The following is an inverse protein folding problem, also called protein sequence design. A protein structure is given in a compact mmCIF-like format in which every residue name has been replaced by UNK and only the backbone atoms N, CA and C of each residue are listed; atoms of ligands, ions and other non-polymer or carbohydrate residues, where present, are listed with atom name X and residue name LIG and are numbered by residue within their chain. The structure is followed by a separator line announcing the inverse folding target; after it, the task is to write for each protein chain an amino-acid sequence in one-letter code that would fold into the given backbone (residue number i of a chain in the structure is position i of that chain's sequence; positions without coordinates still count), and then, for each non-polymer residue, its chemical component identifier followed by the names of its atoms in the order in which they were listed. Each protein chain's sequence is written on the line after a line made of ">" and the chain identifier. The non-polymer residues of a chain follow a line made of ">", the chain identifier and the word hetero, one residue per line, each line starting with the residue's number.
data_IF_385285696206
#
_entry.id   IF_385285696206
#
_cell.length_a   1.000
_cell.length_b   1.000
_cell.length_c   1.000
_cell.angle_alpha   90.00
_cell.angle_beta   90.00
_cell.angle_gamma   90.00
#
_symmetry.space_group_name_H-M   'P 1'
#
loop_
_entity.id
_entity.type
_entity.pdbx_description
1 polymer ?
#
# COMPACT_ATOMS: atom_id res chain seq x y z
N UNK A 1 34.35 15.63 -14.13
CA UNK A 1 32.90 15.25 -14.36
C UNK A 1 31.94 15.56 -13.87
N UNK A 2 31.49 16.68 -14.53
CA UNK A 2 30.17 17.31 -14.15
C UNK A 2 29.33 16.19 -13.51
N UNK A 3 28.14 16.36 -12.47
CA UNK A 3 27.48 15.83 -12.10
C UNK A 3 25.92 15.64 -12.82
N UNK A 4 24.98 14.81 -12.37
CA UNK A 4 23.87 14.64 -13.32
C UNK A 4 23.47 16.62 -13.28
N UNK A 5 22.31 16.90 -14.69
CA UNK A 5 21.92 17.92 -14.28
C UNK A 5 20.49 18.14 -13.22
N UNK A 6 20.03 19.17 -12.93
CA UNK A 6 18.91 19.18 -11.81
C UNK A 6 17.65 18.71 -12.62
N UNK A 7 16.94 17.51 -11.68
CA UNK A 7 15.72 16.88 -12.68
C UNK A 7 16.35 15.90 -13.33
N UNK A 8 17.50 15.47 -13.81
CA UNK A 8 18.53 13.95 -14.41
C UNK A 8 18.48 13.44 -13.20
N UNK A 9 17.95 12.13 -12.23
CA UNK A 9 18.54 11.11 -11.87
C UNK A 9 19.43 10.22 -12.66
N UNK A 10 20.53 10.57 -12.89
CA UNK A 10 21.38 9.74 -13.42
C UNK A 10 22.43 8.86 -12.73
N UNK A 11 21.99 9.33 -10.86
CA UNK A 11 22.69 8.42 -10.15
C UNK A 11 22.09 7.93 -8.31
N UNK A 12 21.72 7.01 -7.94
CA UNK A 12 20.81 6.58 -6.87
C UNK A 12 20.25 5.56 -6.96
N UNK A 13 19.38 5.06 -5.87
CA UNK A 13 18.92 3.92 -5.94
C UNK A 13 17.39 4.16 -6.52
N UNK A 14 16.51 2.82 -7.66
CA UNK A 14 15.60 3.19 -8.05
C UNK A 14 14.52 3.63 -7.11
N UNK A 15 13.36 4.21 -7.44
CA UNK A 15 12.40 4.82 -6.57
C UNK A 15 11.69 3.47 -6.51
N UNK A 16 11.55 3.20 -5.40
CA UNK A 16 10.14 1.99 -4.81
C UNK A 16 11.29 0.71 -4.91
N UNK A 17 12.92 0.74 -5.13
CA UNK A 17 12.95 -1.03 -4.88
C UNK A 17 12.92 -0.80 -3.18
N UNK A 18 12.81 -2.26 -3.18
CA UNK A 18 13.01 -2.66 -1.74
C UNK A 18 14.39 -2.90 -1.01
N UNK A 19 14.27 -2.59 -0.04
CA UNK A 19 15.23 -2.85 1.22
C UNK A 19 15.93 -3.86 1.26
N UNK A 20 17.13 -4.30 1.46
CA UNK A 20 17.70 -5.71 1.67
C UNK A 20 16.92 -6.57 2.44
N UNK A 21 16.53 -5.62 3.65
CA UNK A 21 16.20 -6.75 4.83
C UNK A 21 14.72 -6.90 4.10
N UNK A 22 14.16 -6.47 3.51
CA UNK A 22 12.76 -6.47 2.93
C UNK A 22 12.92 -7.62 1.78
N UNK A 23 13.73 -7.44 0.97
CA UNK A 23 13.74 -7.85 -0.42
C UNK A 23 14.16 -9.35 0.74
N UNK A 24 15.63 -10.07 1.31
CA UNK A 24 15.67 -11.14 2.10
C UNK A 24 14.64 -11.39 2.96
N UNK A 25 13.38 -10.70 3.39
CA UNK A 25 12.55 -11.02 4.17
C UNK A 25 11.31 -12.36 3.31
N UNK A 26 11.43 -11.24 1.98
CA UNK A 26 10.13 -11.79 1.02
C UNK A 26 10.71 -12.80 0.71
N UNK A 27 12.29 -13.05 0.07
CA UNK A 27 12.77 -13.94 -0.37
C UNK A 27 12.73 -15.13 0.45
N UNK A 28 12.58 -15.12 1.63
CA UNK A 28 12.63 -16.37 2.67
C UNK A 28 11.43 -16.91 3.09
N UNK A 29 10.13 -16.01 3.10
CA UNK A 29 8.87 -16.16 3.19
C UNK A 29 8.77 -17.09 1.55
N UNK A 30 9.25 -16.80 0.53
CA UNK A 30 8.74 -17.13 -0.60
C UNK A 30 9.32 -19.14 -1.03
N UNK A 31 10.64 -19.00 -0.44
CA UNK A 31 11.67 -20.02 -0.11
C UNK A 31 11.23 -21.38 0.80
N UNK A 32 10.56 -20.68 1.57
CA UNK A 32 9.36 -21.13 2.78
C UNK A 32 8.29 -22.09 2.52
N UNK A 33 8.07 -21.52 1.37
CA UNK A 33 6.70 -21.93 0.35
C UNK A 33 5.11 -21.67 0.70
N UNK A 34 5.70 -20.66 1.80
CA UNK A 34 4.12 -20.51 2.55
C UNK A 34 4.12 -18.86 2.61
N UNK A 35 3.26 -18.27 2.09
CA UNK A 35 3.35 -16.64 2.34
C UNK A 35 2.33 -16.33 3.02
N UNK A 36 2.83 -15.25 4.17
CA UNK A 36 1.70 -14.71 5.48
C UNK A 36 0.03 -14.51 4.74
N UNK A 37 0.04 -14.46 3.45
CA UNK A 37 -1.18 -14.66 2.88
C UNK A 37 -2.00 -15.55 2.65
N UNK A 38 -1.26 -16.43 1.97
CA UNK A 38 -1.64 -18.11 1.96
C UNK A 38 -1.82 -18.84 3.11
N UNK A 39 -1.02 -18.29 4.13
CA UNK A 39 -1.30 -18.98 5.70
C UNK A 39 -2.98 -18.71 6.01
N UNK A 40 -3.32 -17.22 6.37
CA UNK A 40 -4.58 -16.59 6.78
C UNK A 40 -5.46 -17.27 5.34
N UNK A 41 -5.08 -17.55 4.09
CA UNK A 41 -6.45 -18.01 3.34
C UNK A 41 -6.47 -19.82 3.71
N UNK A 42 -5.56 -20.63 3.84
CA UNK A 42 -5.68 -21.75 4.45
C UNK A 42 -6.75 -21.87 5.63
N UNK A 43 -6.75 -20.85 6.52
CA UNK A 43 -7.46 -20.91 7.60
C UNK A 43 -8.81 -20.46 7.95
N UNK A 44 -8.97 -19.34 6.86
CA UNK A 44 -10.04 -19.27 6.32
C UNK A 44 -11.12 -20.13 5.42
N UNK A 45 -10.17 -21.10 4.59
CA UNK A 45 -10.66 -22.05 3.84
C UNK A 45 -11.22 -23.17 4.39
N UNK A 46 -10.67 -23.36 5.26
CA UNK A 46 -10.90 -24.81 6.33
C UNK A 46 -11.64 -24.70 7.29
N UNK A 47 -12.90 -26.02 6.73
CA UNK A 47 -14.25 -26.10 7.25
C UNK A 47 -13.92 -26.41 8.60
N UNK A 48 -12.85 -27.35 9.22
CA UNK A 48 -12.78 -27.52 10.30
C UNK A 48 -12.42 -26.66 11.42
N UNK A 49 -12.04 -25.66 11.01
CA UNK A 49 -11.48 -24.27 12.17
C UNK A 49 -12.52 -23.59 13.04
N UNK A 50 -12.19 -23.28 14.47
CA UNK A 50 -13.18 -22.64 14.68
C UNK A 50 -14.00 -21.28 14.11
N UNK A 51 -14.69 -20.54 13.91
CA UNK A 51 -15.35 -19.73 13.38
C UNK A 51 -14.83 -18.51 13.76
N UNK A 52 -14.09 -18.26 15.51
CA UNK A 52 -13.05 -17.12 15.76
C UNK A 52 -11.64 -17.13 15.07
N UNK A 53 -11.11 -18.25 14.64
CA UNK A 53 -9.70 -18.09 13.51
C UNK A 53 -10.67 -17.94 12.19
N UNK A 54 -11.44 -18.25 11.92
CA UNK A 54 -11.59 -17.76 9.78
C UNK A 54 -11.96 -16.32 10.11
N UNK A 55 -12.53 -15.99 11.26
CA UNK A 55 -12.79 -14.50 11.36
C UNK A 55 -11.75 -13.76 11.30
N UNK A 56 -10.83 -13.97 12.19
CA UNK A 56 -9.35 -13.62 12.44
C UNK A 56 -8.69 -13.44 10.64
N UNK A 57 -8.54 -14.46 10.62
CA UNK A 57 -8.08 -14.90 8.63
C UNK A 57 -8.58 -13.84 8.25
N UNK A 58 -10.05 -13.26 8.13
CA UNK A 58 -10.77 -13.09 6.86
C UNK A 58 -10.24 -11.33 7.80
N UNK A 59 -10.31 -10.45 8.85
CA UNK A 59 -10.49 -9.69 8.99
C UNK A 59 -8.55 -9.20 8.24
N UNK A 60 -7.71 -9.93 9.06
CA UNK A 60 -6.21 -9.50 8.96
C UNK A 60 -5.90 -10.11 7.04
N UNK A 61 -6.99 -10.42 6.33
CA UNK A 61 -6.30 -10.97 4.83
C UNK A 61 -6.80 -10.04 3.90
N UNK A 62 -8.07 -9.36 4.52
CA UNK A 62 -9.21 -8.07 3.76
C UNK A 62 -8.26 -7.24 3.35
N UNK A 63 -6.98 -6.37 3.62
CA UNK A 63 -6.05 -5.51 3.16
C UNK A 63 -5.82 -5.75 1.91
N UNK A 64 -5.26 -7.12 1.83
CA UNK A 64 -4.56 -7.51 0.67
C UNK A 64 -5.38 -7.70 -1.07
N UNK A 65 -7.04 -8.00 -0.40
CA UNK A 65 -7.52 -8.54 -1.43
C UNK A 65 -8.71 -7.65 -1.82
N UNK A 66 -8.95 -6.76 -0.97
CA UNK A 66 -10.18 -5.74 -0.42
C UNK A 66 -8.99 -4.15 -0.18
N UNK A 67 -9.01 -3.45 -1.74
CA UNK A 67 -8.42 -2.06 -0.84
C UNK A 67 -9.09 -1.25 0.09
N UNK A 68 -8.57 -1.08 1.10
CA UNK A 68 -9.34 -0.04 2.18
C UNK A 68 -9.33 1.42 1.54
N UNK A 69 -10.25 2.14 1.40
CA UNK A 69 -10.37 3.48 1.10
C UNK A 69 -9.44 4.28 2.21
N UNK A 70 -8.38 5.20 1.04
CA UNK A 70 -7.65 5.74 0.99
C UNK A 70 -7.68 6.69 1.93
N UNK A 71 -7.62 7.28 3.40
CA UNK A 71 -7.81 8.64 3.90
C UNK A 71 -6.79 9.93 2.95
N UNK A 72 -7.11 10.12 2.38
CA UNK A 72 -6.41 11.40 1.79
C UNK A 72 -6.78 12.74 2.32
N UNK A 73 -6.05 13.27 3.12
CA UNK A 73 -5.72 14.87 3.53
C UNK A 73 -5.79 15.47 2.40
N UNK A 74 -6.94 16.51 1.88
CA UNK A 74 -6.60 17.14 0.88
C UNK A 74 -6.43 19.15 1.70
N UNK A 75 -5.08 19.02 1.63
CA UNK A 75 -4.79 20.31 2.10
C UNK A 75 -4.75 20.94 0.59
N UNK A 76 -5.35 22.00 0.33
CA UNK A 76 -5.35 23.04 -0.81
C UNK A 76 -5.50 24.34 -0.07
N UNK A 77 -4.37 25.17 -0.85
CA UNK A 77 -4.31 26.57 -0.58
C UNK A 77 -5.17 27.38 -1.65
N UNK A 78 -6.43 27.70 -1.46
CA UNK A 78 -7.56 27.76 -2.15
C UNK A 78 -7.25 29.36 -2.25
N UNK A 79 -7.07 30.13 -3.60
CA UNK A 79 -6.72 31.82 -3.93
C UNK A 79 -8.10 32.46 -4.25
N UNK A 80 -9.10 31.46 -3.84
CA UNK A 80 -10.42 32.22 -5.03
C UNK A 80 -11.39 31.50 -3.48
N UNK A 81 -12.37 32.77 -3.12
CA UNK A 81 -12.77 32.71 -2.12
C UNK A 81 -14.52 32.01 -2.59
N UNK A 82 -15.60 31.23 -2.01
CA UNK A 82 -16.31 30.97 -2.24
C UNK A 82 -17.39 31.38 -2.97
N UNK A 83 -17.06 32.68 -2.49
CA UNK A 83 -18.35 34.10 -2.93
C UNK A 83 -17.66 34.68 -4.23
N UNK A 84 -15.80 34.48 -4.18
CA UNK A 84 -15.81 35.04 -5.46
C UNK A 84 -16.02 34.04 -6.74
N UNK A 85 -16.70 32.77 -6.53
CA UNK A 85 -16.46 31.39 -7.38
C UNK A 85 -18.46 31.63 -8.08
N UNK A 86 -19.02 32.03 -6.61
CA UNK A 86 -20.22 32.20 -6.83
C UNK A 86 -20.77 33.38 -8.30
N UNK A 87 -19.87 34.77 -7.64
CA UNK A 87 -20.35 35.90 -8.40
C UNK A 87 -19.92 35.94 -10.08
N UNK A 88 -19.01 35.00 -10.40
CA UNK A 88 -18.80 34.42 -12.04
C UNK A 88 -20.11 33.93 -12.39
N UNK A 89 -21.16 33.38 -11.83
CA UNK A 89 -22.12 31.82 -12.27
C UNK A 89 -23.56 32.76 -12.65
N UNK A 90 -23.76 34.12 -12.20
CA UNK A 90 -24.61 35.47 -12.85
C UNK A 90 -24.25 35.98 -14.04
#
# INVERSE_FOLDING_TARGET
>A
MAGSKPGERRGGRQKGTLNRKNAERVAAAEAAGLMPLDYMLSILRDERQTEDNRMWAAEKAAPYVHSKLASVEMTANVTVSHEDALAGLE
#
